data_IF_326093456452
#
_entry.id   IF_326093456452
#
_cell.length_a   1.000
_cell.length_b   1.000
_cell.length_c   1.000
_cell.angle_alpha   90.00
_cell.angle_beta   90.00
_cell.angle_gamma   90.00
#
_symmetry.space_group_name_H-M   'P 1'
#
loop_
_entity.id
_entity.type
_entity.pdbx_description
1 polymer ?
#
# COMPACT_ATOMS: atom_id res chain seq x y z
N UNK A 1 -15.83 12.27 31.68
CA UNK A 1 -16.25 12.09 30.56
C UNK A 1 -14.86 13.68 30.20
N UNK A 2 -14.91 15.26 30.04
CA UNK A 2 -14.03 15.85 30.02
C UNK A 2 -12.72 15.98 29.59
N UNK A 3 -12.13 15.42 31.19
CA UNK A 3 -10.61 15.25 31.34
C UNK A 3 -10.17 14.14 30.27
N UNK A 4 -10.70 12.92 29.83
CA UNK A 4 -10.20 12.04 28.89
C UNK A 4 -10.25 12.47 27.58
N UNK A 5 -11.36 13.28 27.24
CA UNK A 5 -11.19 13.59 25.79
C UNK A 5 -9.85 15.14 26.04
N UNK A 6 -9.50 15.54 26.86
CA UNK A 6 -8.98 16.63 27.03
C UNK A 6 -7.24 15.71 26.71
N UNK A 7 -7.55 14.66 27.50
CA UNK A 7 -5.63 13.81 27.29
C UNK A 7 -5.37 13.35 25.98
N UNK A 8 -6.93 12.58 25.06
CA UNK A 8 -6.51 12.34 23.57
C UNK A 8 -6.23 13.58 23.14
N UNK A 9 -6.61 14.78 23.07
CA UNK A 9 -6.97 15.40 22.04
C UNK A 9 -4.77 16.26 22.04
N UNK A 10 -4.47 16.45 23.43
CA UNK A 10 -2.95 16.71 23.93
C UNK A 10 -1.99 15.70 23.06
N UNK A 11 -2.11 14.43 23.34
CA UNK A 11 -1.46 13.60 22.67
C UNK A 11 -1.67 13.72 21.21
N UNK A 12 -2.99 13.95 20.68
CA UNK A 12 -2.83 13.72 18.92
C UNK A 12 -2.02 14.67 18.63
N UNK A 13 -2.13 16.00 19.63
CA UNK A 13 -1.49 17.46 19.09
C UNK A 13 0.18 17.42 19.29
N UNK A 14 0.36 16.20 20.29
CA UNK A 14 1.89 16.58 20.90
C UNK A 14 2.75 15.46 19.57
N UNK A 15 1.76 14.23 19.05
CA UNK A 15 2.25 13.49 17.78
C UNK A 15 2.18 14.34 16.67
N UNK A 16 1.21 15.06 16.15
CA UNK A 16 1.08 15.93 14.98
C UNK A 16 2.56 17.04 15.23
N UNK A 17 2.57 17.52 16.54
CA UNK A 17 3.76 18.30 16.81
C UNK A 17 5.04 17.21 16.27
N UNK A 18 5.10 16.63 16.83
CA UNK A 18 6.64 15.70 16.49
C UNK A 18 6.75 15.23 14.79
N UNK A 19 5.36 14.86 14.42
CA UNK A 19 5.56 14.81 12.98
C UNK A 19 5.96 15.56 12.17
N UNK A 20 5.22 16.60 12.23
CA UNK A 20 5.92 18.41 11.85
C UNK A 20 7.25 18.86 12.10
N UNK A 21 7.66 18.72 13.22
CA UNK A 21 9.06 18.91 13.45
C UNK A 21 10.28 17.96 12.39
N UNK A 22 9.64 16.82 12.74
CA UNK A 22 10.88 15.77 12.13
C UNK A 22 10.62 16.14 10.56
N UNK A 23 9.80 16.25 9.96
CA UNK A 23 9.60 16.98 8.65
C UNK A 23 10.28 17.88 7.95
N UNK A 24 10.37 19.39 9.26
CA UNK A 24 11.03 20.19 8.74
C UNK A 24 12.66 20.02 8.84
N UNK A 25 13.01 18.91 9.89
CA UNK A 25 14.27 18.84 10.26
C UNK A 25 14.89 18.21 9.20
N UNK A 26 14.04 17.15 8.55
CA UNK A 26 14.15 16.10 7.04
C UNK A 26 14.46 16.87 5.92
N UNK A 27 13.56 18.35 5.88
CA UNK A 27 13.84 19.33 4.95
C UNK A 27 15.11 19.69 4.97
N UNK A 28 15.34 20.57 6.42
CA UNK A 28 16.41 21.07 6.35
C UNK A 28 17.89 19.94 5.99
N UNK A 29 18.70 20.30 5.21
CA UNK A 29 20.31 19.92 4.93
C UNK A 29 21.14 20.82 5.77
N UNK A 30 21.23 19.34 6.61
CA UNK A 30 22.39 19.73 7.60
C UNK A 30 24.40 20.00 7.06
N UNK A 31 24.41 19.66 5.81
CA UNK A 31 25.61 19.09 5.27
C UNK A 31 26.07 19.57 3.91
N UNK A 32 24.85 19.92 3.15
CA UNK A 32 25.22 20.29 1.58
C UNK A 32 24.47 21.80 1.32
N UNK A 33 25.14 22.79 0.25
CA UNK A 33 24.70 23.86 -0.37
C UNK A 33 22.79 23.67 -0.38
N UNK A 34 22.23 24.62 -0.08
CA UNK A 34 20.51 24.57 -0.11
C UNK A 34 20.49 25.10 -1.69
N UNK A 35 20.80 24.00 -2.75
CA UNK A 35 20.62 23.46 -4.12
C UNK A 35 18.89 23.67 -4.54
N UNK A 36 18.27 24.11 -4.92
CA UNK A 36 16.80 23.84 -5.20
C UNK A 36 16.57 22.87 -6.02
N UNK A 37 17.94 21.97 -6.73
CA UNK A 37 17.07 20.76 -6.92
C UNK A 37 16.85 19.80 -5.38
N UNK A 38 17.74 19.65 -4.60
CA UNK A 38 18.05 18.85 -3.40
C UNK A 38 16.61 19.06 -2.79
N UNK A 39 16.37 20.25 -2.43
CA UNK A 39 14.79 20.54 -2.07
C UNK A 39 13.35 20.05 -2.58
N UNK A 40 13.65 19.80 -3.88
CA UNK A 40 12.83 18.97 -4.55
C UNK A 40 13.05 17.92 -4.35
N UNK A 41 14.24 16.90 -4.81
CA UNK A 41 14.00 15.65 -4.62
C UNK A 41 13.51 15.35 -2.76
N UNK A 42 13.92 16.26 -1.97
CA UNK A 42 13.22 16.00 -0.25
C UNK A 42 12.10 16.52 -0.17
N UNK A 43 11.27 16.90 -0.91
CA UNK A 43 9.73 17.45 -1.01
C UNK A 43 8.99 16.23 -1.58
N UNK A 44 9.36 15.86 -2.52
CA UNK A 44 8.92 14.46 -3.50
C UNK A 44 9.25 13.13 -2.60
N UNK A 45 10.18 13.03 -1.74
CA UNK A 45 10.30 12.15 -0.90
C UNK A 45 9.27 12.07 0.38
N UNK A 46 9.24 13.68 0.95
CA UNK A 46 8.16 13.88 1.99
C UNK A 46 6.70 13.27 1.73
N UNK A 47 6.23 13.97 0.53
CA UNK A 47 5.00 13.82 -0.11
C UNK A 47 4.86 12.08 -0.22
N UNK A 48 5.95 11.42 -0.35
CA UNK A 48 5.20 9.70 -0.44
C UNK A 48 5.38 9.03 0.49
N UNK A 49 6.18 9.68 1.66
CA UNK A 49 5.64 9.07 3.18
C UNK A 49 4.97 9.54 3.59
N UNK A 50 4.02 10.45 3.51
CA UNK A 50 2.90 11.27 3.81
C UNK A 50 1.74 10.22 3.10
N UNK A 51 1.57 10.01 1.72
CA UNK A 51 1.04 9.53 1.12
C UNK A 51 0.88 7.64 1.48
N UNK A 52 1.66 7.70 1.71
CA UNK A 52 2.04 5.98 2.68
C UNK A 52 1.35 6.17 4.02
N UNK A 53 2.08 6.58 4.95
CA UNK A 53 1.61 6.67 6.16
C UNK A 53 0.14 6.77 6.18
N UNK A 54 -0.74 8.01 5.61
CA UNK A 54 -2.05 7.92 5.25
C UNK A 54 -3.15 6.77 4.69
N UNK A 55 -2.50 6.21 3.48
CA UNK A 55 -3.15 5.17 3.22
C UNK A 55 -2.96 4.03 3.77
N UNK A 56 -1.34 3.74 4.37
CA UNK A 56 -1.64 2.63 5.58
C UNK A 56 -2.87 2.68 7.06
N UNK A 57 -2.74 4.36 7.36
CA UNK A 57 -3.02 4.51 8.55
C UNK A 57 -4.49 4.59 7.81
N UNK A 58 -5.19 4.36 6.76
CA UNK A 58 -6.83 4.79 6.45
C UNK A 58 -7.23 3.05 6.42
N UNK A 59 -6.30 2.51 5.49
CA UNK A 59 -6.62 1.15 5.19
C UNK A 59 -7.00 0.15 6.12
N UNK A 60 -5.83 0.58 7.45
CA UNK A 60 -5.71 -0.02 8.69
C UNK A 60 -7.13 -0.27 9.32
N UNK A 61 -7.43 1.32 9.94
CA UNK A 61 -8.38 1.78 10.06
C UNK A 61 -9.67 1.22 9.53
N UNK A 62 -10.17 1.68 8.33
CA UNK A 62 -11.06 1.21 7.29
C UNK A 62 -11.20 -0.41 7.98
N UNK A 63 -10.34 -1.51 7.91
CA UNK A 63 -10.04 -2.61 7.73
C UNK A 63 -10.62 -3.29 9.37
N UNK A 64 -9.91 -2.88 10.16
CA UNK A 64 -10.50 -2.64 11.73
C UNK A 64 -11.79 -2.95 12.34
N UNK A 65 -12.55 -1.73 11.64
CA UNK A 65 -13.87 -1.34 11.52
C UNK A 65 -15.17 -2.20 10.73
N UNK A 66 -14.34 -2.61 9.99
CA UNK A 66 -15.24 -3.41 9.14
C UNK A 66 -15.40 -4.95 9.49
N UNK A 67 -14.11 -5.48 10.72
CA UNK A 67 -14.00 -6.75 11.04
C UNK A 67 -14.22 -6.56 12.52
N UNK A 68 -14.71 -5.54 12.93
CA UNK A 68 -14.80 -5.39 14.44
C UNK A 68 -13.62 -5.77 15.40
N UNK A 69 -12.62 -6.15 14.78
CA UNK A 69 -11.59 -6.47 15.35
C UNK A 69 -9.74 -5.29 15.33
N UNK A 70 -9.68 -4.61 16.33
CA UNK A 70 -8.88 -4.15 16.02
C UNK A 70 -6.83 -5.06 16.05
N UNK A 71 -6.84 -6.06 16.12
CA UNK A 71 -6.15 -7.39 15.87
C UNK A 71 -5.76 -7.32 14.57
N UNK A 72 -6.67 -6.82 13.62
CA UNK A 72 -6.95 -6.92 12.13
C UNK A 72 -6.32 -5.99 11.59
N UNK A 73 -4.97 -6.58 10.90
CA UNK A 73 -4.59 -5.61 9.63
C UNK A 73 -4.80 -6.53 8.14
N UNK A 74 -4.76 -5.46 7.18
CA UNK A 74 -5.13 -5.92 5.57
C UNK A 74 -4.01 -7.00 5.31
N UNK A 75 -2.82 -6.67 5.92
CA UNK A 75 -1.80 -7.79 5.59
C UNK A 75 -1.73 -8.92 5.72
N UNK A 76 -2.73 -9.44 6.87
CA UNK A 76 -3.29 -10.61 7.85
C UNK A 76 -3.61 -11.89 6.32
N UNK A 77 -4.41 -10.77 5.90
CA UNK A 77 -5.71 -11.13 4.59
C UNK A 77 -4.59 -11.93 3.22
N UNK A 78 -3.19 -11.55 3.53
CA UNK A 78 -2.33 -12.21 2.47
C UNK A 78 -2.46 -11.05 1.40
N UNK A 79 -3.20 -9.70 1.52
CA UNK A 79 -2.77 -8.78 0.56
C UNK A 79 -1.66 -8.56 -0.04
N UNK A 80 -0.72 -8.67 0.62
CA UNK A 80 0.74 -8.53 0.01
C UNK A 80 1.41 -9.74 -0.60
N UNK A 81 1.39 -11.04 -0.59
CA UNK A 81 1.52 -12.28 -0.69
C UNK A 81 0.65 -11.97 -2.23
N UNK A 82 -0.49 -11.44 -2.26
CA UNK A 82 -1.34 -11.20 -3.77
C UNK A 82 -0.58 -10.30 -4.44
N UNK A 83 -0.37 -9.17 -3.49
CA UNK A 83 0.45 -8.43 -4.51
C UNK A 83 1.69 -8.79 -5.16
N UNK A 84 2.69 -9.19 -4.67
CA UNK A 84 4.11 -10.25 -5.46
C UNK A 84 3.42 -11.13 -6.14
N UNK A 85 2.10 -11.67 -6.09
CA UNK A 85 1.81 -12.95 -6.77
C UNK A 85 1.57 -12.33 -8.31
N UNK A 86 0.58 -11.58 -8.02
CA UNK A 86 0.35 -10.41 -9.65
C UNK A 86 1.46 -9.52 -10.39
N UNK A 87 2.16 -9.11 -9.24
CA UNK A 87 3.45 -8.45 -9.92
C UNK A 87 4.22 -9.60 -10.71
N UNK A 88 4.67 -10.81 -10.02
CA UNK A 88 4.99 -12.29 -11.00
C UNK A 88 4.44 -12.60 -11.94
N UNK A 89 3.08 -12.98 -11.83
CA UNK A 89 2.56 -13.11 -13.47
C UNK A 89 2.78 -12.00 -14.30
N UNK A 90 2.08 -10.70 -13.91
CA UNK A 90 2.46 -9.40 -14.74
C UNK A 90 3.95 -9.32 -16.12
N UNK A 91 5.23 -9.82 -14.63
CA UNK A 91 5.97 -9.86 -15.62
C UNK A 91 6.56 -10.85 -16.18
N UNK A 92 6.39 -12.43 -15.35
CA UNK A 92 6.41 -14.13 -16.18
C UNK A 92 5.69 -13.67 -17.74
N UNK A 93 4.17 -12.86 -17.97
CA UNK A 93 3.71 -13.21 -19.18
C UNK A 93 4.33 -11.51 -20.11
N UNK A 94 3.96 -10.68 -19.54
CA UNK A 94 4.59 -9.66 -20.40
C UNK A 94 5.48 -9.70 -21.10
N UNK A 95 6.57 -10.13 -20.48
CA UNK A 95 7.96 -10.77 -21.40
C UNK A 95 8.16 -11.28 -22.49
N UNK A 96 7.18 -12.41 -22.14
CA UNK A 96 6.58 -13.54 -23.41
C UNK A 96 5.61 -13.05 -24.62
N UNK A 97 4.30 -11.79 -23.71
CA UNK A 97 3.28 -12.34 -24.71
C UNK A 97 3.23 -10.71 -25.37
N UNK A 98 4.27 -9.40 -24.40
CA UNK A 98 3.63 -8.25 -24.74
C UNK A 98 4.67 -7.86 -25.24
N UNK A 99 5.58 -7.77 -24.71
CA UNK A 99 7.24 -6.99 -25.22
C UNK A 99 7.57 -6.10 -23.72
N UNK A 100 8.06 -5.54 -23.81
CA UNK A 100 8.52 -4.54 -22.93
C UNK A 100 7.64 -3.31 -22.92
N UNK A 101 5.89 -3.33 -21.97
CA UNK A 101 5.62 -1.78 -22.16
C UNK A 101 6.52 -1.10 -21.37
N UNK A 102 7.21 0.03 -21.54
CA UNK A 102 8.41 1.00 -21.63
C UNK A 102 7.24 1.80 -20.85
N UNK A 103 6.00 1.98 -20.08
CA UNK A 103 5.31 3.01 -19.43
C UNK A 103 4.62 2.42 -18.08
N UNK A 104 5.69 2.89 -16.66
CA UNK A 104 5.71 2.78 -15.56
C UNK A 104 4.32 2.37 -15.16
N UNK A 105 3.84 3.55 -15.63
CA UNK A 105 2.31 4.08 -14.81
C UNK A 105 1.19 2.65 -15.47
N UNK A 106 0.75 2.79 -17.03
CA UNK A 106 0.55 1.62 -17.54
C UNK A 106 0.62 0.09 -16.81
N UNK A 107 1.48 0.01 -16.41
CA UNK A 107 2.00 -1.21 -15.69
C UNK A 107 1.26 -1.18 -14.15
N UNK A 108 1.66 0.21 -13.63
CA UNK A 108 0.62 0.61 -12.23
C UNK A 108 -0.54 -0.06 -12.16
N UNK A 109 -1.02 1.03 -12.86
CA UNK A 109 -2.66 0.88 -13.13
C UNK A 109 -3.22 -0.62 -13.35
N UNK A 110 -2.70 -1.41 -14.10
CA UNK A 110 -3.02 -2.94 -15.12
C UNK A 110 -2.89 -3.55 -13.79
N UNK A 111 -1.88 -3.51 -12.79
CA UNK A 111 -1.63 -4.07 -11.59
C UNK A 111 -2.50 -3.51 -10.43
N UNK A 112 -2.91 -2.81 -10.36
CA UNK A 112 -4.40 -2.24 -9.36
C UNK A 112 -5.37 -2.55 -9.59
N UNK A 113 -5.78 -2.68 -10.76
CA UNK A 113 -7.45 -2.80 -12.02
C UNK A 113 -7.46 -4.29 -11.48
N UNK A 114 -6.25 -5.45 -11.91
CA UNK A 114 -5.94 -6.85 -11.56
C UNK A 114 -6.49 -7.13 -10.31
N UNK A 115 -5.80 -6.56 -9.19
CA UNK A 115 -5.94 -6.91 -7.66
C UNK A 115 -6.94 -6.29 -7.09
N UNK A 116 -8.03 -5.01 -7.97
CA UNK A 116 -9.27 -4.19 -7.08
C UNK A 116 -10.23 -5.94 -7.53
N UNK A 117 -9.77 -6.11 -8.86
CA UNK A 117 -11.23 -6.81 -9.40
C UNK A 117 -11.19 -7.87 -8.68
N UNK A 118 -9.92 -8.70 -8.92
CA UNK A 118 -9.79 -10.27 -8.01
C UNK A 118 -10.31 -9.84 -6.78
N UNK A 119 -9.86 -8.40 -5.82
CA UNK A 119 -10.81 -8.90 -4.39
C UNK A 119 -12.27 -8.81 -4.80
N UNK A 120 -12.93 -7.80 -5.76
CA UNK A 120 -14.09 -7.86 -5.51
C UNK A 120 -14.79 -9.05 -6.05
N UNK A 121 -14.54 -9.72 -6.99
CA UNK A 121 -14.51 -11.37 -7.27
C UNK A 121 -14.61 -12.12 -5.62
N UNK A 122 -13.60 -11.90 -4.50
CA UNK A 122 -13.55 -12.56 -3.40
C UNK A 122 -14.21 -11.69 -2.29
N UNK A 123 -14.89 -11.24 -2.83
CA UNK A 123 -15.94 -9.91 -1.90
C UNK A 123 -17.03 -10.86 -1.00
N UNK A 124 -17.80 -11.57 -2.62
CA UNK A 124 -18.84 -12.69 -1.86
C UNK A 124 -18.51 -13.89 -0.59
N UNK A 125 -17.27 -14.62 -1.63
CA UNK A 125 -16.89 -15.36 -1.12
C UNK A 125 -16.19 -14.96 0.92
N UNK A 126 -15.72 -13.95 1.17
CA UNK A 126 -15.26 -13.67 2.19
C UNK A 126 -16.19 -13.24 2.82
N UNK A 127 -17.62 -12.32 2.97
CA UNK A 127 -18.85 -12.49 3.66
C UNK A 127 -19.73 -13.68 3.85
N UNK A 128 -19.51 -14.43 3.24
CA UNK A 128 -19.97 -15.85 3.61
C UNK A 128 -19.31 -16.42 5.00
N UNK A 129 -17.96 -16.30 4.97
CA UNK A 129 -16.63 -17.12 5.81
C UNK A 129 -16.49 -15.66 6.98
N UNK A 130 -17.21 -14.72 7.01
CA UNK A 130 -17.54 -14.38 7.96
C UNK A 130 -18.79 -14.48 8.72
N UNK A 131 -19.58 -15.20 8.46
CA UNK A 131 -20.84 -15.95 9.32
C UNK A 131 -20.32 -16.86 9.62
N UNK A 132 -19.14 -17.68 9.44
CA UNK A 132 -18.70 -19.17 10.33
C UNK A 132 -17.56 -18.46 11.31
N UNK A 133 -17.13 -17.75 11.22
CA UNK A 133 -16.22 -17.26 13.08
C UNK A 133 -14.80 -16.49 12.26
N UNK A 134 -14.79 -15.34 12.94
CA UNK A 134 -13.54 -14.83 13.19
C UNK A 134 -12.37 -15.72 12.79
N UNK A 135 -12.12 -16.99 13.18
CA UNK A 135 -10.46 -17.82 13.79
C UNK A 135 -10.62 -18.57 12.13
N UNK A 136 -11.79 -18.75 11.86
CA UNK A 136 -11.28 -19.57 10.29
C UNK A 136 -11.24 -18.55 9.01
N UNK A 137 -12.15 -17.25 8.73
CA UNK A 137 -11.70 -16.43 8.04
C UNK A 137 -9.88 -15.94 8.34
N UNK A 138 -9.40 -15.88 9.25
CA UNK A 138 -8.02 -15.87 9.39
C UNK A 138 -6.97 -16.97 9.11
N UNK A 139 -7.48 -18.33 9.28
CA UNK A 139 -6.89 -19.78 8.69
C UNK A 139 -7.02 -19.43 7.61
N UNK A 140 -8.61 -19.78 6.60
CA UNK A 140 -8.48 -19.17 5.43
C UNK A 140 -7.66 -17.88 4.35
N UNK A 141 -7.15 -17.03 4.95
CA UNK A 141 -6.61 -15.91 4.28
C UNK A 141 -5.51 -16.29 4.30
N UNK A 142 -4.84 -17.04 5.81
CA UNK A 142 -3.12 -18.10 5.81
C UNK A 142 -3.01 -18.28 4.73
N UNK A 143 -3.86 -19.28 4.89
CA UNK A 143 -4.25 -20.68 4.03
C UNK A 143 -3.50 -19.80 2.29
N UNK A 144 -4.42 -18.99 1.64
CA UNK A 144 -4.41 -18.70 0.74
C UNK A 144 -2.90 -17.80 0.41
N UNK A 145 -2.81 -17.05 1.06
CA UNK A 145 -1.25 -15.89 1.13
C UNK A 145 -0.26 -16.80 1.41
N UNK A 146 -0.31 -18.24 1.71
CA UNK A 146 0.59 -19.57 1.47
C UNK A 146 0.76 -19.93 0.17
N UNK A 147 -0.10 -20.01 -0.10
CA UNK A 147 -1.01 -20.06 -2.10
C UNK A 147 -0.12 -19.49 -2.40
N UNK A 148 -0.41 -18.42 -2.71
CA UNK A 148 0.08 -17.27 -3.77
C UNK A 148 1.39 -16.95 -3.60
N UNK A 149 2.08 -16.89 -2.46
CA UNK A 149 3.38 -16.69 -1.86
C UNK A 149 3.98 -17.91 -2.88
N UNK A 150 3.64 -19.18 -2.53
CA UNK A 150 4.56 -20.28 -3.33
C UNK A 150 3.85 -20.58 -5.00
N UNK A 151 3.05 -20.00 -4.97
CA UNK A 151 3.17 -20.18 -6.56
C UNK A 151 3.81 -18.60 -7.21
N UNK A 152 3.97 -17.93 -6.70
CA UNK A 152 4.83 -16.89 -6.83
C UNK A 152 6.56 -17.22 -6.71
N UNK A 153 6.80 -18.09 -5.94
CA UNK A 153 8.29 -18.46 -6.15
C UNK A 153 7.73 -19.84 -7.22
N UNK A 154 7.30 -20.40 -7.38
CA UNK A 154 7.16 -21.21 -8.25
C UNK A 154 7.60 -20.83 -9.85
N UNK A 155 6.41 -19.52 -10.02
CA UNK A 155 6.93 -18.76 -11.34
C UNK A 155 8.55 -17.71 -10.99
N UNK A 156 8.73 -17.24 -10.31
CA UNK A 156 9.89 -16.83 -9.92
C UNK A 156 11.05 -18.01 -10.48
N UNK A 157 10.91 -18.84 -10.24
CA UNK A 157 12.18 -20.16 -10.80
C UNK A 157 11.87 -20.46 -11.58
N UNK A 158 11.04 -19.97 -12.52
CA UNK A 158 10.82 -20.39 -14.26
C UNK A 158 11.09 -19.42 -15.13
N UNK A 159 11.48 -17.66 -14.26
CA UNK A 159 12.18 -16.79 -14.96
C UNK A 159 13.08 -16.81 -15.31
N UNK A 160 13.38 -15.94 -16.16
CA UNK A 160 14.83 -15.12 -16.79
C UNK A 160 15.30 -14.37 -15.64
N UNK A 161 16.71 -14.58 -15.34
CA UNK A 161 17.27 -13.84 -14.35
C UNK A 161 17.37 -12.13 -14.45
N UNK A 162 17.70 -11.64 -15.99
CA UNK A 162 17.27 -10.77 -16.06
C UNK A 162 15.85 -9.91 -15.47
N UNK A 163 14.90 -10.91 -15.70
CA UNK A 163 13.37 -10.93 -15.56
C UNK A 163 13.47 -10.67 -13.90
N UNK A 164 13.60 -11.79 -13.29
CA UNK A 164 13.92 -11.84 -11.78
C UNK A 164 14.39 -10.76 -11.08
N UNK A 165 15.69 -10.52 -11.78
CA UNK A 165 16.29 -8.77 -10.97
C UNK A 165 15.15 -7.62 -11.49
N UNK A 166 14.44 -7.37 -12.32
CA UNK A 166 13.83 -6.40 -12.21
C UNK A 166 12.50 -6.49 -11.55
N UNK A 167 12.11 -8.08 -11.80
CA UNK A 167 11.05 -7.91 -10.33
C UNK A 167 11.36 -8.10 -8.85
N UNK A 168 12.43 -8.19 -8.58
CA UNK A 168 12.94 -7.63 -7.46
C UNK A 168 13.15 -6.39 -7.13
N UNK A 169 13.88 -5.68 -7.96
CA UNK A 169 13.62 -4.14 -7.69
C UNK A 169 12.24 -3.71 -8.20
N UNK A 170 10.97 -4.13 -8.23
CA UNK A 170 10.20 -3.54 -7.67
C UNK A 170 9.20 -3.99 -6.79
N UNK A 171 9.57 -5.23 -6.26
CA UNK A 171 8.89 -5.42 -4.95
C UNK A 171 9.52 -4.94 -3.34
N UNK A 172 11.15 -4.55 -3.73
CA UNK A 172 11.87 -3.83 -2.72
C UNK A 172 10.90 -2.58 -2.86
N UNK A 173 10.57 -1.85 -1.59
CA UNK A 173 10.05 -0.70 -1.76
C UNK A 173 11.18 0.07 -1.41
N UNK A 174 11.48 1.47 -2.75
CA UNK A 174 12.67 2.33 -1.97
C UNK A 174 11.71 3.56 -2.52
N UNK A 175 12.03 4.56 -1.34
CA UNK A 175 11.72 5.93 -1.84
C UNK A 175 12.58 6.41 -2.27
N UNK A 176 13.98 6.01 -3.01
CA UNK A 176 15.05 6.59 -3.56
C UNK A 176 14.47 6.83 -4.97
N UNK A 177 13.60 6.37 -5.43
CA UNK A 177 13.41 5.74 -6.87
C UNK A 177 11.72 6.12 -6.88
N UNK A 178 11.14 7.50 -7.07
CA UNK A 178 9.85 7.90 -6.75
C UNK A 178 9.66 8.77 -8.11
N UNK A 179 8.62 8.10 -8.97
CA UNK A 179 7.77 8.12 -10.46
C UNK A 179 7.22 9.15 -10.31
N UNK A 180 6.73 10.57 -10.37
CA UNK A 180 5.96 11.30 -10.32
C UNK A 180 4.67 11.17 -10.69
N UNK A 181 4.76 10.73 -12.08
CA UNK A 181 3.16 10.06 -12.37
C UNK A 181 2.50 9.30 -11.70
N UNK A 182 3.34 8.32 -11.28
CA UNK A 182 2.84 7.18 -10.31
C UNK A 182 2.16 7.60 -9.06
N UNK A 183 3.18 8.93 -8.08
CA UNK A 183 2.61 9.30 -6.88
C UNK A 183 1.44 10.45 -7.25
N UNK A 184 1.25 11.13 -8.17
CA UNK A 184 0.40 11.93 -8.40
C UNK A 184 -0.95 11.15 -8.79
N UNK A 185 -1.19 10.33 -9.31
CA UNK A 185 -2.37 9.26 -10.07
C UNK A 185 -2.49 8.70 -8.95
N UNK A 186 -1.95 7.82 -7.77
CA UNK A 186 -1.79 7.62 -6.59
C UNK A 186 -2.89 8.55 -5.65
N UNK A 187 -1.73 9.66 -5.33
CA UNK A 187 -2.29 10.87 -4.74
C UNK A 187 -4.06 11.22 -4.71
N UNK A 188 -4.30 11.30 -5.84
CA UNK A 188 -5.93 11.35 -6.89
C UNK A 188 -6.35 10.24 -6.02
N UNK A 189 -6.04 9.05 -6.38
CA UNK A 189 -7.25 8.03 -6.31
C UNK A 189 -7.34 7.88 -4.68
N UNK A 190 -6.08 8.24 -3.63
CA UNK A 190 -5.91 7.89 -2.04
C UNK A 190 -7.05 9.03 -1.37
N UNK A 191 -6.93 10.20 -2.18
CA UNK A 191 -8.14 11.64 -2.04
C UNK A 191 -9.19 11.13 -2.40
N UNK A 192 -9.47 10.38 -3.49
CA UNK A 192 -11.08 9.98 -3.58
C UNK A 192 -11.44 9.10 -2.86
N UNK A 193 -10.58 8.35 -2.66
CA UNK A 193 -11.22 7.28 -1.66
C UNK A 193 -11.45 7.43 -0.23
N UNK A 194 -10.54 8.34 0.55
CA UNK A 194 -10.39 8.95 1.77
C UNK A 194 -11.54 10.06 1.89
N UNK A 195 -11.71 10.64 0.99
CA UNK A 195 -13.20 11.82 1.09
C UNK A 195 -14.38 10.66 0.87
N UNK A 196 -14.47 9.40 0.31
CA UNK A 196 -15.76 8.49 0.15
C UNK A 196 -15.94 8.03 1.36
N UNK A 197 -15.05 7.81 2.06
CA UNK A 197 -14.80 7.03 3.62
C UNK A 197 -15.51 8.28 4.48
N UNK A 198 -14.89 9.05 4.25
CA UNK A 198 -15.63 9.92 5.28
C UNK A 198 -16.62 10.42 5.36
N UNK A 199 -17.43 10.71 4.12
CA UNK A 199 -18.58 10.83 3.46
C UNK A 199 -19.84 9.84 4.06
N UNK A 200 -19.16 8.66 4.05
CA UNK A 200 -20.02 7.40 3.88
C UNK A 200 -20.16 7.24 5.55
N UNK A 201 -18.52 7.47 6.71
CA UNK A 201 -18.53 7.05 8.31
C UNK A 201 -19.46 8.66 8.67
N UNK A 202 -19.92 9.88 8.02
CA UNK A 202 -20.53 11.07 8.42
C UNK A 202 -22.14 10.79 8.79
N UNK A 203 -22.49 9.54 8.45
CA UNK A 203 -24.02 8.90 8.27
C UNK A 203 -23.83 8.06 9.49
#
# INVERSE_FOLDING_TARGET
MNKMKSQTRNRLLLLLLVASLSGLLYLMPMDYPLTGFIMKLRSQKLLAYLLVAITGGLATISFQTITENRFLTPSILGMESLYVFMQTIYLFFASKFIGNTGHPLLEFILVLLIQCGFFFCLQPALKKLLQQGFVFILLICMALGTLFRSASIFLQVLMDPNEYDKLQTKLFPSFQRINMDILSVAAIIIGLAGLYLLKKNAI
#
